data_IF_143389562024
#
_entry.id   IF_143389562024
#
_cell.length_a   1.000
_cell.length_b   1.000
_cell.length_c   1.000
_cell.angle_alpha   90.00
_cell.angle_beta   90.00
_cell.angle_gamma   90.00
#
_symmetry.space_group_name_H-M   'P 1'
#
loop_
_entity.id
_entity.type
_entity.pdbx_description
1 polymer ?
#
# COMPACT_ATOMS: atom_id res chain seq x y z
N UNK A 1 -20.47 1.71 31.01
CA UNK A 1 -18.84 1.94 30.64
C UNK A 1 -19.14 1.65 28.99
N UNK A 2 -18.90 2.70 27.92
CA UNK A 2 -18.48 2.27 27.14
C UNK A 2 -17.33 2.15 26.36
N UNK A 3 -17.02 0.95 25.91
CA UNK A 3 -15.78 0.78 25.43
C UNK A 3 -15.69 1.67 23.59
N UNK A 4 -14.80 2.06 24.22
CA UNK A 4 -14.25 3.34 22.67
C UNK A 4 -13.49 2.52 21.76
N UNK A 5 -14.43 2.65 20.66
CA UNK A 5 -14.31 1.67 18.53
C UNK A 5 -12.87 2.42 19.40
N UNK A 6 -12.32 1.32 18.10
CA UNK A 6 -11.09 1.65 17.83
C UNK A 6 -11.09 2.79 16.54
N UNK A 7 -9.83 3.32 16.74
CA UNK A 7 -9.80 4.37 15.27
C UNK A 7 -9.57 4.11 14.12
N UNK A 8 -10.25 4.29 13.07
CA UNK A 8 -10.24 4.01 12.14
C UNK A 8 -9.68 4.74 11.14
N UNK A 9 -8.33 4.14 10.72
CA UNK A 9 -7.46 5.37 9.84
C UNK A 9 -7.93 4.66 8.22
N UNK A 10 -8.85 5.33 7.53
CA UNK A 10 -8.87 5.43 6.19
C UNK A 10 -7.93 5.68 5.06
N UNK A 11 -7.02 4.73 3.98
CA UNK A 11 -6.06 5.23 3.55
C UNK A 11 -6.24 4.18 1.76
N UNK A 12 -5.56 4.68 1.04
CA UNK A 12 -5.47 4.47 -0.19
C UNK A 12 -4.14 4.04 -0.44
N UNK A 13 -3.85 2.90 -1.06
CA UNK A 13 -2.84 1.79 -1.10
C UNK A 13 -2.41 0.81 -2.47
N UNK A 14 -1.52 0.98 -2.85
CA UNK A 14 -1.58 0.45 -4.16
C UNK A 14 -0.47 -0.78 -4.24
N UNK A 15 -1.01 -2.08 -4.69
CA UNK A 15 -0.34 -3.18 -5.31
C UNK A 15 0.56 -2.49 -6.57
N UNK A 16 1.60 -2.30 -6.54
CA UNK A 16 2.27 -1.24 -7.74
C UNK A 16 3.02 -2.73 -8.20
N UNK A 17 3.17 -3.14 -9.85
CA UNK A 17 3.59 -3.95 -10.74
C UNK A 17 4.70 -3.70 -11.25
N UNK A 18 5.79 -4.15 -11.45
CA UNK A 18 6.81 -3.69 -12.89
C UNK A 18 6.47 -4.63 -14.07
N UNK A 19 6.89 -5.02 -15.00
CA UNK A 19 6.95 -5.11 -16.21
C UNK A 19 7.21 -6.84 -15.74
N UNK A 20 8.02 -7.53 -14.76
CA UNK A 20 8.65 -8.44 -14.19
C UNK A 20 8.17 -9.14 -13.18
N UNK A 21 6.53 -8.71 -12.84
CA UNK A 21 5.52 -9.10 -11.87
C UNK A 21 6.09 -8.85 -10.46
N UNK A 22 7.15 -8.06 -10.52
CA UNK A 22 7.41 -7.71 -9.17
C UNK A 22 6.51 -6.44 -8.33
N UNK A 23 6.41 -6.58 -7.07
CA UNK A 23 5.44 -5.19 -6.37
C UNK A 23 6.13 -4.61 -5.73
N UNK A 24 6.26 -3.08 -5.44
CA UNK A 24 7.31 -2.21 -4.81
C UNK A 24 6.26 -2.14 -2.72
N UNK A 25 7.21 -2.60 -2.48
CA UNK A 25 6.84 -2.31 -0.85
C UNK A 25 7.79 -0.99 -0.21
N UNK A 26 7.75 0.13 0.51
CA UNK A 26 7.94 1.14 1.09
C UNK A 26 8.13 1.37 2.40
N UNK A 27 8.95 1.82 2.85
CA UNK A 27 9.18 1.75 4.33
C UNK A 27 9.39 3.24 5.01
N UNK A 28 9.02 3.73 5.55
CA UNK A 28 8.71 5.08 5.99
C UNK A 28 10.05 5.64 7.35
N UNK A 29 10.18 6.81 7.45
CA UNK A 29 11.67 7.25 8.04
C UNK A 29 11.25 7.05 9.77
N UNK A 30 12.42 6.86 10.15
CA UNK A 30 11.68 6.14 11.88
C UNK A 30 10.67 5.08 11.62
N UNK A 31 10.30 3.90 11.23
CA UNK A 31 9.71 2.92 11.59
C UNK A 31 10.67 1.81 10.85
N UNK A 32 9.94 0.50 10.98
CA UNK A 32 10.39 -0.35 10.62
C UNK A 32 9.96 -1.77 9.62
N UNK A 33 8.76 -1.18 9.54
CA UNK A 33 7.49 -2.52 8.61
C UNK A 33 7.87 -1.72 7.29
N UNK A 34 8.18 -2.61 6.57
CA UNK A 34 7.31 -2.66 5.04
C UNK A 34 6.14 -2.72 4.72
N UNK A 35 5.34 -1.93 3.45
CA UNK A 35 3.99 -1.45 3.30
C UNK A 35 3.83 -1.49 1.97
N UNK A 36 2.46 -1.32 1.27
CA UNK A 36 2.03 -0.90 0.10
C UNK A 36 2.93 0.93 0.32
N UNK A 37 2.87 1.32 -1.33
CA UNK A 37 2.73 2.71 -1.09
C UNK A 37 1.62 3.15 -0.99
N UNK A 38 0.90 4.55 -0.54
CA UNK A 38 0.06 5.15 -0.54
C UNK A 38 -0.10 6.01 0.92
N UNK A 39 -1.14 6.44 1.26
CA UNK A 39 -1.58 7.11 2.23
C UNK A 39 -3.20 7.45 2.61
N UNK A 40 -2.60 8.58 3.68
CA UNK A 40 -4.52 8.87 4.01
C UNK A 40 -5.44 9.51 3.21
N UNK A 41 -6.72 8.96 3.01
CA UNK A 41 -7.97 9.72 2.30
C UNK A 41 -8.20 11.32 3.18
N UNK A 42 -7.88 12.37 2.23
CA UNK A 42 -8.46 13.79 2.98
C UNK A 42 -9.83 14.02 2.65
N UNK A 43 -10.44 14.62 3.86
CA UNK A 43 -12.14 14.34 3.98
C UNK A 43 -12.01 15.32 2.03
N UNK A 44 -13.31 14.74 1.84
CA UNK A 44 -13.58 15.16 0.30
C UNK A 44 -12.78 14.80 -0.19
N UNK A 45 -12.29 13.96 -0.61
CA UNK A 45 -11.14 13.39 -1.55
C UNK A 45 -11.32 11.79 -1.68
N UNK A 46 -11.30 11.62 -3.02
CA UNK A 46 -11.44 9.80 -3.27
C UNK A 46 -10.62 9.84 -3.08
N UNK A 47 -10.80 8.13 -2.93
CA UNK A 47 -9.77 6.83 -2.43
C UNK A 47 -8.75 7.35 -3.98
N UNK A 48 -9.53 7.36 -5.19
CA UNK A 48 -8.34 7.12 -6.40
C UNK A 48 -7.63 8.53 -6.22
N UNK A 49 -8.16 9.83 -5.99
CA UNK A 49 -7.46 10.95 -5.81
C UNK A 49 -6.32 10.45 -5.15
N UNK A 50 -6.68 10.11 -3.49
CA UNK A 50 -5.76 10.02 -2.27
C UNK A 50 -4.62 9.57 -3.14
N UNK A 51 -5.00 8.13 -4.05
CA UNK A 51 -3.70 7.31 -4.35
C UNK A 51 -3.15 8.29 -4.94
N UNK A 52 -3.71 8.81 -6.27
CA UNK A 52 -2.49 9.63 -7.14
C UNK A 52 -1.61 10.96 -6.50
N UNK A 53 -2.11 11.45 -5.51
CA UNK A 53 -1.57 12.34 -4.80
C UNK A 53 -0.78 11.73 -4.00
N UNK A 54 -0.58 10.69 -3.31
CA UNK A 54 0.60 10.02 -2.52
C UNK A 54 1.54 9.35 -3.25
N UNK A 55 1.19 8.71 -4.71
CA UNK A 55 2.27 7.87 -5.18
C UNK A 55 3.26 9.30 -5.66
N UNK A 56 2.57 10.17 -5.78
CA UNK A 56 3.80 11.42 -6.58
C UNK A 56 4.18 11.80 -6.09
N UNK A 57 3.57 12.42 -4.35
CA UNK A 57 4.31 12.62 -2.84
C UNK A 57 5.53 11.88 -2.71
N UNK A 58 5.17 10.30 -2.43
CA UNK A 58 5.95 9.46 -2.22
C UNK A 58 6.84 9.34 -2.74
N UNK A 59 6.37 8.73 -4.43
CA UNK A 59 7.35 8.24 -5.06
C UNK A 59 7.97 9.19 -6.61
N UNK A 60 7.43 9.89 -6.42
CA UNK A 60 7.13 10.84 -7.73
C UNK A 60 6.64 10.31 -9.02
N UNK A 61 5.84 9.42 -8.91
CA UNK A 61 4.93 8.71 -10.18
C UNK A 61 3.60 9.51 -10.29
N UNK A 62 3.65 9.60 -11.44
CA UNK A 62 2.42 10.33 -11.96
C UNK A 62 1.48 9.25 -12.52
N UNK A 63 0.47 8.70 -11.50
CA UNK A 63 -0.49 7.93 -12.23
C UNK A 63 -1.99 8.76 -12.48
N UNK A 64 -2.73 8.54 -13.40
CA UNK A 64 -3.95 9.22 -13.58
C UNK A 64 -4.77 8.38 -12.55
N UNK A 65 -5.76 9.28 -11.79
CA UNK A 65 -6.54 8.25 -10.81
C UNK A 65 -7.60 7.51 -11.75
N UNK A 66 -7.95 7.68 -13.02
CA UNK A 66 -8.82 6.96 -13.48
C UNK A 66 -7.77 5.44 -13.95
N UNK A 67 -6.85 5.32 -13.97
CA UNK A 67 -5.55 4.36 -14.16
C UNK A 67 -6.14 3.06 -13.21
N UNK A 68 -5.43 3.24 -11.76
CA UNK A 68 -5.68 1.93 -10.97
C UNK A 68 -6.83 1.11 -11.10
N UNK A 69 -6.60 -0.27 -10.89
CA UNK A 69 -7.64 -1.17 -10.72
C UNK A 69 -7.91 -1.13 -9.94
N UNK A 70 -9.11 -1.33 -8.80
CA UNK A 70 -9.76 -1.26 -7.86
C UNK A 70 -9.87 -2.84 -7.14
N UNK A 71 -9.20 -3.11 -6.38
CA UNK A 71 -8.89 -4.71 -5.65
C UNK A 71 -10.05 -4.89 -4.83
N UNK A 72 -10.43 -4.39 -4.12
CA UNK A 72 -10.97 -4.30 -2.52
C UNK A 72 -10.58 -3.15 -1.48
N UNK A 73 -11.59 -4.01 -0.16
CA UNK A 73 -11.77 -3.05 1.06
C UNK A 73 -10.96 -4.07 2.27
N UNK A 74 -10.22 -3.53 2.84
CA UNK A 74 -9.47 -4.61 3.36
C UNK A 74 -8.91 -4.14 5.13
N UNK A 75 -9.53 -4.50 5.98
CA UNK A 75 -8.94 -3.73 7.13
C UNK A 75 -7.76 -4.91 7.78
N UNK A 76 -7.27 -4.07 9.02
CA UNK A 76 -6.22 -4.40 9.40
C UNK A 76 -5.73 -3.73 11.31
N UNK A 77 -4.91 -4.26 11.78
CA UNK A 77 -4.36 -3.25 12.58
C UNK A 77 -3.15 -2.27 12.12
N UNK A 78 -3.18 -1.21 12.58
CA UNK A 78 -2.18 -0.59 12.37
C UNK A 78 -1.40 -1.11 12.34
N UNK A 79 0.60 -0.74 11.54
CA UNK A 79 1.30 -1.29 11.97
C UNK A 79 2.02 -0.05 12.90
N UNK A 80 2.07 1.37 12.34
CA UNK A 80 2.85 2.60 13.53
C UNK A 80 2.07 3.56 14.83
N UNK A 81 0.45 3.01 14.57
CA UNK A 81 -0.40 3.60 15.29
C UNK A 81 -0.93 3.00 16.02
N UNK A 82 -0.58 2.44 17.50
CA UNK A 82 -1.43 1.50 18.64
C UNK A 82 -2.40 1.84 19.04
N UNK A 83 -3.53 0.80 18.67
CA UNK A 83 -5.21 1.31 19.17
C UNK A 83 -5.59 1.68 18.04
N UNK A 84 -5.04 1.57 16.56
CA UNK A 84 -5.86 1.89 15.17
C UNK A 84 -6.02 0.54 14.43
N UNK A 85 -6.80 1.06 13.77
CA UNK A 85 -6.69 -0.05 12.60
C UNK A 85 -6.99 0.78 11.42
N UNK A 86 -6.66 -0.10 10.14
CA UNK A 86 -6.66 0.20 9.05
C UNK A 86 -7.52 0.17 7.95
N UNK A 87 -8.44 0.93 7.88
CA UNK A 87 -8.99 0.47 6.17
C UNK A 87 -8.57 1.23 4.82
N UNK A 88 -8.12 -0.06 4.28
CA UNK A 88 -7.51 0.14 2.65
C UNK A 88 -8.30 0.20 1.23
N UNK A 89 -8.65 1.12 0.73
CA UNK A 89 -9.05 1.04 -0.61
C UNK A 89 -7.54 0.70 -1.52
N UNK A 90 -7.79 -0.55 -1.90
CA UNK A 90 -6.40 -1.18 -2.79
C UNK A 90 -7.42 -1.48 -3.85
N UNK A 91 -5.46 -0.72 -4.82
CA UNK A 91 -5.63 -0.47 -6.03
C UNK A 91 -4.91 -1.39 -6.83
N UNK A 92 -4.43 -1.88 -8.11
CA UNK A 92 -3.68 -2.45 -8.78
C UNK A 92 -2.93 -1.10 -9.74
N UNK A 93 -2.03 -1.46 -9.67
CA UNK A 93 -0.98 -0.10 -10.58
C UNK A 93 -0.45 -0.99 -11.11
N UNK A 94 -0.27 -0.66 -12.80
CA UNK A 94 1.00 -1.60 -13.64
C UNK A 94 1.80 0.05 -14.00
N UNK A 95 3.08 -0.36 -13.84
CA UNK A 95 4.03 0.77 -14.26
C UNK A 95 5.48 0.50 -13.68
N UNK A 96 6.40 0.74 -15.15
CA UNK A 96 7.87 0.60 -15.08
C UNK A 96 8.52 2.09 -14.94
N UNK A 97 7.80 3.23 -14.84
CA UNK A 97 8.17 4.33 -14.24
C UNK A 97 8.76 4.23 -13.10
N UNK A 98 10.38 4.73 -12.99
CA UNK A 98 11.37 4.77 -11.97
C UNK A 98 10.86 5.41 -10.75
N UNK A 99 10.59 4.31 -9.31
CA UNK A 99 10.31 5.20 -8.23
C UNK A 99 11.08 6.06 -7.65
N UNK A 100 10.92 7.01 -7.14
CA UNK A 100 12.39 7.79 -5.94
C UNK A 100 11.60 7.68 -5.16
N UNK A 101 12.07 7.66 -3.40
CA UNK A 101 12.26 8.07 -2.22
C UNK A 101 12.15 9.35 -1.94
N UNK A 102 10.57 9.95 -1.99
CA UNK A 102 10.73 11.21 -1.41
C UNK A 102 9.69 11.90 -0.01
N UNK A 103 9.46 12.30 0.56
CA UNK A 103 8.74 12.58 1.72
C UNK A 103 9.32 12.18 2.77
N UNK A 104 8.54 10.95 3.29
CA UNK A 104 8.83 10.28 4.35
C UNK A 104 8.78 8.77 4.00
N UNK A 105 9.28 8.85 3.00
CA UNK A 105 9.75 7.57 2.60
C UNK A 105 11.96 7.70 2.18
N UNK A 106 11.82 6.10 3.16
CA UNK A 106 13.28 6.17 3.68
C UNK A 106 13.88 4.90 2.37
N UNK A 107 13.20 3.81 2.52
CA UNK A 107 13.76 2.99 1.85
C UNK A 107 12.34 1.90 0.74
N UNK A 108 12.72 1.96 -0.19
CA UNK A 108 11.78 1.16 -1.56
C UNK A 108 12.64 -0.36 -1.51
N UNK A 109 11.57 -1.17 -1.93
CA UNK A 109 12.21 -2.56 -2.11
C UNK A 109 10.71 -3.37 -3.03
N UNK A 110 11.75 -3.87 -4.01
CA UNK A 110 11.32 -4.39 -4.97
C UNK A 110 10.79 -5.65 -4.85
N UNK A 111 9.99 -6.96 -4.78
CA UNK A 111 9.75 -7.92 -4.21
C UNK A 111 8.80 -9.18 -4.93
N UNK A 112 9.36 -9.81 -4.75
CA UNK A 112 8.01 -11.13 -5.27
C UNK A 112 7.95 -11.73 -4.54
N UNK A 113 7.04 -12.11 -4.78
CA UNK A 113 6.00 -13.20 -3.92
C UNK A 113 6.82 -13.66 -2.87
N UNK A 114 8.06 -14.47 -3.11
CA UNK A 114 8.49 -15.57 -2.48
C UNK A 114 9.80 -15.06 -1.95
N UNK A 115 9.84 -13.49 -2.09
CA UNK A 115 11.26 -12.84 -1.11
C UNK A 115 11.11 -11.93 -0.22
N UNK A 116 9.60 -12.27 0.23
CA UNK A 116 9.50 -11.32 1.50
C UNK A 116 9.91 -11.56 3.05
N UNK A 117 10.19 -13.21 3.64
CA UNK A 117 10.27 -13.77 4.38
C UNK A 117 11.33 -13.10 5.85
N UNK A 118 12.50 -12.67 5.17
CA UNK A 118 12.96 -11.95 6.18
C UNK A 118 12.62 -10.50 6.14
N UNK A 119 11.75 -9.70 5.93
CA UNK A 119 11.11 -8.52 6.11
C UNK A 119 10.20 -7.90 7.23
N UNK A 120 10.47 -7.25 8.14
CA UNK A 120 9.39 -6.41 8.55
C UNK A 120 8.43 -6.38 8.34
N UNK A 121 6.91 -6.63 7.96
CA UNK A 121 5.94 -6.23 7.19
C UNK A 121 4.64 -5.70 8.32
N UNK A 122 4.19 -4.92 7.51
CA UNK A 122 2.41 -4.45 8.05
C UNK A 122 1.84 -5.47 8.47
N UNK A 123 0.96 -5.63 9.02
CA UNK A 123 -0.29 -6.56 8.99
C UNK A 123 -0.86 -6.53 8.16
N UNK A 124 -1.34 -5.50 7.93
CA UNK A 124 -2.52 -5.78 6.32
C UNK A 124 -1.65 -6.50 5.09
N UNK A 125 -0.05 -6.04 4.95
CA UNK A 125 0.58 -6.18 3.65
C UNK A 125 1.17 -7.81 4.07
N UNK A 126 1.30 -8.43 5.26
CA UNK A 126 1.44 -9.33 5.23
C UNK A 126 0.62 -10.59 5.47
N UNK A 127 -0.66 -9.98 6.02
CA UNK A 127 -1.87 -11.43 6.02
C UNK A 127 -2.60 -10.98 5.08
N UNK A 128 -2.53 -9.82 4.52
CA UNK A 128 -3.90 -9.95 3.67
C UNK A 128 -3.31 -9.48 2.22
N UNK A 129 -2.39 -8.83 1.84
CA UNK A 129 -1.96 -8.01 0.37
C UNK A 129 -1.21 -8.59 -0.26
N UNK A 130 0.06 -9.43 0.33
CA UNK A 130 0.81 -10.36 -0.39
C UNK A 130 0.15 -11.39 -0.73
N UNK A 131 -0.35 -12.85 0.37
CA UNK A 131 -1.61 -13.64 0.04
C UNK A 131 -2.49 -12.96 -1.41
N UNK A 132 -2.67 -12.08 -1.78
CA UNK A 132 -3.67 -11.67 -2.41
C UNK A 132 -2.91 -11.21 -3.71
N UNK A 133 -2.02 -10.59 -4.09
CA UNK A 133 -0.89 -10.64 -4.95
C UNK A 133 -0.13 -12.10 -5.43
N UNK A 134 0.41 -13.05 -4.60
CA UNK A 134 0.59 -14.07 -5.11
C UNK A 134 -0.40 -14.97 -5.79
N UNK A 135 -1.81 -15.06 -5.12
CA UNK A 135 -3.04 -15.19 -6.08
C UNK A 135 -3.30 -14.63 -7.58
N UNK A 136 -3.05 -13.73 -7.31
CA UNK A 136 -3.37 -12.84 -9.02
C UNK A 136 -1.92 -13.30 -9.69
N UNK A 137 -0.85 -13.65 -8.86
CA UNK A 137 0.12 -13.86 -10.15
C UNK A 137 -0.11 -15.29 -10.81
N UNK A 138 -0.58 -16.11 -9.44
CA UNK A 138 -0.83 -17.44 -9.92
C UNK A 138 -2.50 -17.96 -10.74
N UNK A 139 -3.10 -16.67 -10.72
CA UNK A 139 -4.25 -16.60 -11.89
C UNK A 139 -4.43 -17.19 -13.18
N UNK A 140 -4.96 -18.19 -13.80
CA UNK A 140 -4.60 -18.55 -15.12
C UNK A 140 -5.34 -17.10 -16.19
N UNK A 141 -4.57 -16.70 -16.89
CA UNK A 141 -5.07 -15.55 -17.82
C UNK A 141 -6.47 -16.12 -19.00
#
# INVERSE_FOLDING_TARGET
MTVASPALIRIAAALLIDSEGRTLLVRKRGTQAFMQPGGKIDEGESARAALARELHEELGLRVHPDAPAHLGRFQAVAANEPGCQVQAELFRVDSDEQPRAAAEIEALAWVSADETHDMVLAPLTRDVILPLYRDLLSAPR
#
